data_IF_429248569276
#
_entry.id   IF_429248569276
#
_cell.length_a   1.000
_cell.length_b   1.000
_cell.length_c   1.000
_cell.angle_alpha   90.00
_cell.angle_beta   90.00
_cell.angle_gamma   90.00
#
_symmetry.space_group_name_H-M   'P 1'
#
loop_
_entity.id
_entity.type
_entity.pdbx_description
1 polymer ?
#
# COMPACT_ATOMS: atom_id res chain seq x y z
N UNK A 1 -11.94 17.81 -20.29
CA UNK A 1 -10.43 16.91 -19.41
C UNK A 1 -10.57 15.24 -19.87
N UNK A 2 -9.40 14.91 -20.05
CA UNK A 2 -10.03 13.24 -20.43
C UNK A 2 -10.07 12.50 -19.21
N UNK A 3 -11.25 11.84 -19.05
CA UNK A 3 -11.73 10.92 -17.56
C UNK A 3 -10.76 10.24 -17.68
N UNK A 4 -9.95 10.34 -16.11
CA UNK A 4 -8.95 8.86 -16.34
C UNK A 4 -9.84 7.46 -16.15
N UNK A 5 -9.62 6.19 -17.13
CA UNK A 5 -10.28 5.12 -17.36
C UNK A 5 -10.04 4.49 -16.04
N UNK A 6 -9.97 3.96 -14.97
CA UNK A 6 -9.63 3.39 -14.27
C UNK A 6 -10.15 1.61 -14.45
N UNK A 7 -9.15 0.91 -14.44
CA UNK A 7 -10.13 -0.40 -15.13
C UNK A 7 -10.40 -1.02 -13.23
N UNK A 8 -10.13 -0.74 -12.38
CA UNK A 8 -10.76 -1.22 -11.21
C UNK A 8 -12.07 -0.75 -10.45
N UNK A 9 -12.55 -1.57 -10.33
CA UNK A 9 -14.16 -1.17 -9.46
C UNK A 9 -14.52 -1.26 -7.67
N UNK A 10 -15.53 -0.62 -7.50
CA UNK A 10 -15.56 -0.32 -6.07
C UNK A 10 -16.05 -1.99 -5.62
N UNK A 11 -16.35 -2.90 -6.13
CA UNK A 11 -16.84 -4.27 -6.18
C UNK A 11 -15.79 -4.81 -5.76
N UNK A 12 -14.52 -4.85 -6.80
CA UNK A 12 -13.85 -5.53 -6.54
C UNK A 12 -12.62 -5.02 -5.45
N UNK A 13 -12.51 -3.88 -5.31
CA UNK A 13 -11.65 -3.22 -4.07
C UNK A 13 -12.47 -3.87 -2.64
N UNK A 14 -14.06 -3.65 -2.51
CA UNK A 14 -14.98 -4.26 -1.21
C UNK A 14 -14.48 -5.77 -1.24
N UNK A 15 -14.58 -6.66 -2.34
CA UNK A 15 -13.98 -8.13 -1.82
C UNK A 15 -12.77 -8.42 -1.85
N UNK A 16 -11.64 -7.75 -2.29
CA UNK A 16 -10.40 -7.70 -1.93
C UNK A 16 -9.92 -7.17 -0.47
N UNK A 17 -10.78 -5.98 0.14
CA UNK A 17 -10.76 -5.73 1.35
C UNK A 17 -11.50 -6.70 2.24
N UNK A 18 -12.03 -7.39 1.64
CA UNK A 18 -12.99 -8.78 2.76
C UNK A 18 -11.85 -9.76 2.91
N UNK A 19 -11.24 -10.51 1.87
CA UNK A 19 -10.57 -11.26 1.98
C UNK A 19 -9.11 -10.82 2.86
N UNK A 20 -9.00 -9.77 3.04
CA UNK A 20 -7.78 -9.21 4.06
C UNK A 20 -8.30 -8.87 5.61
N UNK A 21 -9.17 -9.04 5.46
CA UNK A 21 -9.92 -8.60 6.82
C UNK A 21 -9.96 -7.52 7.29
N UNK A 22 -9.84 -6.04 6.51
CA UNK A 22 -9.60 -5.19 6.83
C UNK A 22 -10.38 -4.33 7.62
N UNK A 23 -10.07 -3.47 8.19
CA UNK A 23 -10.48 -2.61 9.00
C UNK A 23 -12.13 -1.45 8.08
N UNK A 24 -13.03 -1.46 8.38
CA UNK A 24 -13.84 -0.65 8.05
C UNK A 24 -13.07 0.55 7.15
N UNK A 25 -12.83 1.59 8.54
CA UNK A 25 -11.87 2.98 7.90
C UNK A 25 -11.35 2.62 7.17
N UNK A 26 -10.60 1.48 6.32
CA UNK A 26 -9.51 1.23 5.33
C UNK A 26 -10.06 1.20 4.50
N UNK A 27 -11.08 0.46 4.25
CA UNK A 27 -12.21 -0.08 3.18
C UNK A 27 -12.63 1.40 2.90
N UNK A 28 -13.49 2.33 3.57
CA UNK A 28 -13.26 3.44 3.17
C UNK A 28 -12.40 4.44 2.67
N UNK A 29 -11.68 4.64 3.58
CA UNK A 29 -9.70 5.15 2.76
C UNK A 29 -9.87 4.90 0.76
N UNK A 30 -9.87 3.59 1.15
CA UNK A 30 -9.61 2.73 -0.58
C UNK A 30 -10.62 3.25 -1.23
N UNK A 31 -12.01 3.12 -1.37
CA UNK A 31 -13.23 3.48 -2.19
C UNK A 31 -13.18 5.42 -2.08
N UNK A 32 -12.97 5.93 -1.49
CA UNK A 32 -12.62 6.99 -1.17
C UNK A 32 -11.57 7.56 -2.39
N UNK A 33 -10.22 7.28 -1.58
CA UNK A 33 -9.37 7.00 -3.40
C UNK A 33 -9.60 6.57 -4.25
N UNK A 34 -10.66 5.90 -4.96
CA UNK A 34 -10.82 5.44 -6.15
C UNK A 34 -11.68 6.34 -6.45
N UNK A 35 -12.32 7.19 -5.95
CA UNK A 35 -13.06 8.49 -6.12
C UNK A 35 -12.63 9.63 -6.62
N UNK A 36 -11.44 9.69 -5.67
CA UNK A 36 -10.70 10.72 -5.97
C UNK A 36 -9.91 10.86 -7.23
N UNK A 37 -9.30 9.49 -7.53
CA UNK A 37 -8.53 9.41 -8.14
C UNK A 37 -8.91 9.54 -9.73
N UNK A 38 -10.31 9.84 -10.04
CA UNK A 38 -11.38 10.26 -11.19
C UNK A 38 -10.89 11.40 -11.20
N UNK A 39 -11.12 12.30 -10.26
CA UNK A 39 -11.38 13.64 -10.63
C UNK A 39 -9.81 14.40 -9.97
N UNK A 40 -9.36 13.95 -9.07
CA UNK A 40 -7.99 14.93 -9.07
C UNK A 40 -7.07 15.20 -10.43
N UNK A 41 -6.31 15.84 -10.16
CA UNK A 41 -4.96 15.54 -11.38
C UNK A 41 -4.03 14.91 -10.86
N UNK A 42 -3.38 14.82 -11.89
CA UNK A 42 -1.65 14.07 -12.09
C UNK A 42 -1.33 14.89 -11.14
N UNK A 43 0.15 13.99 -10.39
CA UNK A 43 1.00 15.33 -9.62
C UNK A 43 1.72 15.74 -11.17
N UNK A 44 2.00 17.06 -10.72
CA UNK A 44 2.94 18.09 -11.19
C UNK A 44 4.90 17.92 -10.55
N UNK A 45 5.71 16.93 -11.66
CA UNK A 45 6.91 16.94 -11.87
C UNK A 45 7.80 17.44 -12.87
N UNK A 46 8.46 18.65 -12.53
CA UNK A 46 9.33 19.22 -13.91
C UNK A 46 9.81 17.96 -14.63
N UNK A 47 9.82 17.90 -15.97
CA UNK A 47 10.21 17.22 -16.92
C UNK A 47 9.76 15.85 -16.79
N UNK A 48 8.54 15.66 -15.91
CA UNK A 48 8.32 13.87 -15.79
C UNK A 48 6.98 14.42 -16.67
N UNK A 49 6.71 13.18 -17.33
CA UNK A 49 5.46 13.13 -18.77
C UNK A 49 4.38 12.20 -18.19
N UNK A 50 3.90 12.39 -16.65
CA UNK A 50 3.12 11.21 -15.91
C UNK A 50 1.48 10.79 -17.19
N UNK A 51 1.38 11.69 -17.72
CA UNK A 51 -0.29 11.29 -19.17
C UNK A 51 0.15 10.78 -20.06
N UNK A 52 1.99 10.35 -20.67
CA UNK A 52 2.07 8.89 -21.02
C UNK A 52 2.34 7.68 -20.77
N UNK A 53 2.15 7.77 -19.66
CA UNK A 53 2.51 6.31 -18.50
C UNK A 53 0.92 5.56 -18.34
N UNK A 54 1.15 4.20 -18.21
CA UNK A 54 -0.11 3.58 -17.87
C UNK A 54 -0.62 3.38 -16.57
N UNK A 55 -0.51 4.22 -15.48
CA UNK A 55 -0.22 4.65 -14.43
C UNK A 55 -1.71 4.03 -13.55
N UNK A 56 -2.47 3.80 -14.50
CA UNK A 56 -4.29 3.60 -13.37
C UNK A 56 -4.82 1.87 -14.49
N UNK A 57 -3.92 1.41 -14.94
CA UNK A 57 -4.50 -0.15 -14.99
C UNK A 57 -3.58 -1.30 -13.96
N UNK A 58 -3.59 -1.00 -13.28
CA UNK A 58 -2.90 -1.98 -12.28
C UNK A 58 -4.39 -3.13 -11.80
N UNK A 59 -3.80 -4.20 -11.75
CA UNK A 59 -4.81 -5.79 -11.01
C UNK A 59 -4.51 -5.23 -9.21
N UNK A 60 -6.39 -5.31 -8.20
CA UNK A 60 -5.90 -5.65 -7.29
C UNK A 60 -6.01 -7.62 -7.04
N UNK A 61 -5.27 -7.79 -5.61
CA UNK A 61 -5.25 -9.27 -5.34
C UNK A 61 -3.97 -10.14 -5.90
N UNK A 62 -3.55 -9.93 -7.15
CA UNK A 62 -2.72 -10.44 -8.03
C UNK A 62 -1.04 -10.31 -7.20
N UNK A 63 -1.27 -10.88 -6.07
CA UNK A 63 0.38 -11.65 -5.51
C UNK A 63 1.26 -11.88 -6.13
N UNK A 64 2.55 -11.74 -6.49
CA UNK A 64 3.24 -12.80 -7.43
C UNK A 64 3.14 -13.93 -6.98
N UNK A 65 2.20 -15.20 -7.84
CA UNK A 65 2.36 -16.14 -7.80
C UNK A 65 3.91 -16.54 -7.87
N UNK A 66 4.24 -17.80 -6.90
CA UNK A 66 5.45 -18.32 -6.91
C UNK A 66 7.09 -18.67 -7.34
N UNK A 67 7.24 -18.18 -5.97
CA UNK A 67 8.84 -17.81 -6.47
C UNK A 67 9.44 -19.52 -5.89
N UNK A 68 9.91 -20.44 -6.42
CA UNK A 68 10.58 -21.76 -6.53
C UNK A 68 11.77 -21.69 -5.61
N UNK A 69 12.27 -20.59 -5.48
CA UNK A 69 13.58 -20.11 -4.60
C UNK A 69 13.38 -19.13 -3.49
N UNK A 70 13.12 -18.77 -2.33
CA UNK A 70 13.03 -17.87 -1.51
C UNK A 70 14.58 -17.13 -2.21
N UNK A 71 14.37 -15.93 -2.11
CA UNK A 71 15.75 -14.97 -2.50
C UNK A 71 16.32 -15.29 -1.04
N UNK A 72 18.06 -15.29 -1.31
CA UNK A 72 18.57 -15.20 -0.17
C UNK A 72 18.91 -13.77 0.82
N UNK A 73 18.59 -14.41 2.00
CA UNK A 73 18.74 -13.32 3.13
C UNK A 73 19.86 -13.26 3.57
N UNK A 74 19.89 -11.75 3.39
CA UNK A 74 21.06 -10.90 4.01
C UNK A 74 20.68 -11.01 5.69
N UNK A 75 21.61 -11.58 6.46
CA UNK A 75 21.62 -10.99 7.87
C UNK A 75 21.53 -9.74 8.10
N UNK A 76 20.18 -9.29 9.13
CA UNK A 76 20.24 -8.56 9.84
C UNK A 76 21.37 -7.62 10.66
N UNK A 77 21.85 -6.55 10.38
CA UNK A 77 22.79 -5.87 11.04
C UNK A 77 22.66 -5.50 12.72
N UNK A 78 23.20 -5.61 13.40
CA UNK A 78 22.61 -5.23 15.08
C UNK A 78 21.99 -3.82 15.19
N UNK A 79 20.55 -4.17 15.84
CA UNK A 79 20.01 -2.67 15.78
C UNK A 79 18.95 -2.16 14.48
N UNK A 80 18.94 -3.13 14.01
CA UNK A 80 18.53 -2.75 12.74
C UNK A 80 16.64 -3.81 12.48
N UNK A 81 16.08 -3.63 11.64
CA UNK A 81 15.04 -4.18 11.00
C UNK A 81 15.28 -4.69 9.87
N UNK A 82 14.73 -5.77 9.07
CA UNK A 82 14.18 -5.85 7.56
C UNK A 82 13.15 -6.50 7.54
N UNK A 83 12.63 -5.92 6.19
CA UNK A 83 11.29 -6.95 5.32
C UNK A 83 11.78 -6.81 4.29
N UNK A 84 11.53 -8.26 3.68
CA UNK A 84 11.81 -8.52 2.50
C UNK A 84 10.67 -9.02 1.53
N UNK A 85 10.32 -7.93 0.60
CA UNK A 85 8.76 -8.42 0.10
C UNK A 85 9.39 -8.79 -1.43
N UNK A 86 8.16 -9.34 -2.11
CA UNK A 86 8.68 -9.70 -3.69
C UNK A 86 7.27 -9.19 -4.21
N UNK A 87 6.89 -8.61 -4.72
CA UNK A 87 5.34 -7.89 -5.33
C UNK A 87 4.96 -7.34 -3.62
N UNK A 88 3.31 -7.98 -4.43
CA UNK A 88 2.93 -7.41 -2.84
C UNK A 88 3.11 -8.54 -1.21
N UNK A 89 4.03 -9.34 -1.25
CA UNK A 89 3.91 -10.67 -0.44
C UNK A 89 5.14 -10.06 0.46
N UNK A 90 5.08 -10.36 1.53
CA UNK A 90 6.41 -10.19 2.76
C UNK A 90 7.05 -11.43 3.02
N UNK A 91 8.06 -11.88 2.74
CA UNK A 91 8.50 -13.26 2.65
C UNK A 91 9.33 -13.55 3.78
N UNK A 92 9.49 -12.18 4.52
CA UNK A 92 10.67 -12.12 5.96
C UNK A 92 10.73 -11.10 6.07
N UNK A 93 10.18 -11.10 7.48
CA UNK A 93 10.48 -9.75 8.88
C UNK A 93 11.06 -10.68 9.59
N UNK A 94 12.40 -9.00 10.17
CA UNK A 94 13.33 -9.51 11.13
C UNK A 94 13.66 -8.44 11.95
N UNK A 95 13.91 -8.24 12.81
CA UNK A 95 13.70 -6.96 13.81
C UNK A 95 14.69 -7.70 14.79
N UNK A 96 15.96 -7.03 15.20
CA UNK A 96 16.84 -7.37 16.03
C UNK A 96 16.32 -7.04 17.60
N UNK A 97 16.17 -7.62 18.36
CA UNK A 97 16.26 -7.49 20.01
C UNK A 97 16.60 -6.17 20.49
N UNK A 98 17.56 -5.58 20.25
CA UNK A 98 17.71 -4.15 20.80
C UNK A 98 16.91 -3.31 20.01
N UNK A 99 15.96 -3.16 18.90
CA UNK A 99 15.38 -2.88 18.18
C UNK A 99 13.94 -2.93 18.56
N UNK A 100 13.96 -4.00 18.94
CA UNK A 100 12.23 -4.47 19.70
C UNK A 100 12.20 -3.83 21.23
N UNK A 101 13.19 -3.86 22.05
CA UNK A 101 13.75 -3.17 23.45
C UNK A 101 13.21 -1.53 23.28
N UNK A 102 12.97 -0.99 21.90
CA UNK A 102 13.13 0.34 22.40
C UNK A 102 11.13 0.96 21.35
N UNK A 103 10.37 -0.41 21.76
CA UNK A 103 9.08 0.01 21.45
C UNK A 103 9.06 0.10 19.81
N UNK A 104 10.01 -0.42 18.87
CA UNK A 104 10.01 0.22 17.26
C UNK A 104 9.25 -1.20 16.94
N UNK A 105 8.06 -1.23 15.97
CA UNK A 105 7.56 -2.49 15.56
C UNK A 105 7.99 -2.11 13.51
N UNK A 106 8.37 -3.14 13.63
CA UNK A 106 8.38 -3.26 12.01
C UNK A 106 8.03 -4.56 11.50
N UNK A 107 7.05 -4.53 10.23
CA UNK A 107 6.24 -5.60 10.02
C UNK A 107 5.19 -5.50 8.65
N UNK A 108 4.81 -6.23 8.24
CA UNK A 108 3.45 -5.71 7.12
C UNK A 108 2.56 -4.88 7.57
N UNK A 109 2.40 -4.41 6.28
CA UNK A 109 1.28 -3.56 6.61
C UNK A 109 -0.58 -3.64 6.97
N UNK A 110 -0.48 -5.27 6.15
CA UNK A 110 -1.82 -5.58 6.86
C UNK A 110 -1.47 -6.72 7.87
N UNK A 111 -0.83 -6.76 8.17
CA UNK A 111 -0.52 -7.59 9.67
C UNK A 111 -0.74 -6.03 10.86
N UNK A 112 0.03 -5.21 10.94
CA UNK A 112 -0.55 -3.87 11.38
C UNK A 112 -1.69 -3.49 11.70
N UNK A 113 -2.03 -3.48 10.52
CA UNK A 113 -4.02 -2.87 10.19
C UNK A 113 -4.58 -3.91 11.31
N UNK A 114 -4.00 -5.54 11.43
CA UNK A 114 -4.70 -6.53 12.03
C UNK A 114 -4.54 -6.45 13.60
N UNK A 115 -3.32 -6.27 13.68
CA UNK A 115 -2.82 -6.23 15.39
C UNK A 115 -2.73 -4.90 15.94
N UNK A 116 -2.49 -3.90 15.09
CA UNK A 116 -2.08 -2.46 15.93
C UNK A 116 -3.17 -1.54 15.44
N UNK A 117 -4.33 -2.33 14.95
CA UNK A 117 -4.79 -0.39 13.70
C UNK A 117 -5.35 0.61 14.26
N UNK A 118 -5.23 0.59 15.85
CA UNK A 118 -4.95 2.46 16.40
C UNK A 118 -3.77 2.67 16.41
N UNK A 119 -2.74 2.11 15.94
CA UNK A 119 -1.41 2.79 15.63
C UNK A 119 -1.42 3.19 14.09
N UNK A 120 -1.88 2.57 13.41
CA UNK A 120 -2.05 2.99 11.86
C UNK A 120 -3.13 3.50 11.12
N UNK A 121 -4.23 3.50 11.84
CA UNK A 121 -4.91 4.57 11.43
C UNK A 121 -4.93 6.32 11.45
N UNK A 122 -4.62 6.64 12.67
CA UNK A 122 -4.26 8.21 13.05
C UNK A 122 -3.19 8.66 11.51
N UNK A 123 -2.31 8.12 11.24
CA UNK A 123 -1.46 8.16 10.29
C UNK A 123 -1.04 7.94 9.07
N UNK A 124 -2.28 6.74 8.55
CA UNK A 124 -2.56 6.27 7.23
C UNK A 124 -3.07 7.01 6.28
N UNK A 125 -2.46 7.50 4.77
CA UNK A 125 -3.38 8.82 4.19
C UNK A 125 -3.58 9.82 4.98
N UNK A 126 -3.09 10.47 5.62
CA UNK A 126 -3.22 11.48 6.76
C UNK A 126 -2.99 12.62 7.22
N UNK A 127 -1.56 12.17 7.60
CA UNK A 127 -0.22 13.00 8.05
C UNK A 127 0.67 13.40 7.48
N UNK A 128 1.10 12.67 6.61
CA UNK A 128 2.09 12.91 5.79
C UNK A 128 2.07 13.24 4.22
N UNK A 129 0.87 12.38 3.78
CA UNK A 129 0.41 12.26 2.57
C UNK A 129 -0.82 12.08 2.74
N UNK A 130 -1.42 12.94 2.39
CA UNK A 130 -3.28 12.66 2.66
C UNK A 130 -3.62 12.18 0.83
N UNK A 131 -5.09 11.61 1.78
CA UNK A 131 -5.52 10.44 0.26
C UNK A 131 -6.00 11.24 -0.98
N UNK A 132 -6.20 12.99 -0.88
CA UNK A 132 -6.44 13.82 -1.01
C UNK A 132 -5.50 15.00 -2.51
N UNK A 133 -4.57 14.20 -2.32
CA UNK A 133 -2.99 14.70 -2.48
C UNK A 133 -2.97 15.19 -4.29
N UNK A 134 -3.55 14.10 -4.84
CA UNK A 134 -3.24 14.15 -6.09
C UNK A 134 -4.12 12.98 -6.64
N UNK A 135 -3.88 12.79 -8.02
CA UNK A 135 -4.84 11.31 -8.53
C UNK A 135 -4.25 10.28 -8.42
N UNK A 136 -3.07 10.34 -8.24
CA UNK A 136 -1.97 8.90 -8.48
C UNK A 136 -1.51 8.29 -6.55
N UNK A 137 -1.90 9.45 -5.93
CA UNK A 137 -1.78 9.07 -4.82
C UNK A 137 -2.88 8.56 -3.88
N UNK A 138 -4.22 9.18 -4.87
CA UNK A 138 -5.39 8.82 -4.17
C UNK A 138 -5.44 7.35 -4.63
N UNK A 139 -4.96 7.05 -6.47
CA UNK A 139 -5.22 5.51 -7.16
C UNK A 139 -4.59 4.69 -5.92
N UNK A 140 -3.53 5.12 -5.46
CA UNK A 140 -2.52 4.37 -4.58
C UNK A 140 -3.09 3.91 -3.47
N UNK A 141 -3.68 4.87 -2.58
CA UNK A 141 -4.67 4.42 -1.42
C UNK A 141 -5.74 3.51 -1.57
N UNK A 142 -6.64 3.46 -2.97
CA UNK A 142 -7.29 2.36 -3.82
C UNK A 142 -6.63 1.16 -3.66
N UNK A 143 -5.22 1.15 -4.28
CA UNK A 143 -4.58 -0.28 -4.73
C UNK A 143 -3.59 -0.59 -3.89
N UNK A 144 -3.49 -0.27 -2.39
CA UNK A 144 -2.48 -1.01 -2.35
C UNK A 144 -2.70 -2.42 -1.72
N UNK A 145 -1.76 -3.31 -1.42
CA UNK A 145 -1.98 -4.68 -1.97
C UNK A 145 -0.15 -5.17 -1.21
#
# INVERSE_FOLDING_TARGET
>A
MAETKLTITPEEITAFSLTKNEPEWFLQTRLKGLELAKTLELPFIERVKFHRWNLFQSAIGEGTSMIEELPKVIPTAAGSAKIVQLGAVSYWEEMNVETALKDVLVMDLFDALEQYPELVKPYYMTKAVPVDEDSLTAYHAAMVN
#
